data_IF_378980896857
#
_entry.id   IF_378980896857
#
_cell.length_a   1.000
_cell.length_b   1.000
_cell.length_c   1.000
_cell.angle_alpha   90.00
_cell.angle_beta   90.00
_cell.angle_gamma   90.00
#
_symmetry.space_group_name_H-M   'P 1'
#
loop_
_entity.id
_entity.type
_entity.pdbx_description
1 polymer ?
#
# COMPACT_ATOMS: atom_id res chain seq x y z
N UNK A 1 1.33 11.99 1.81
CA UNK A 1 2.20 12.69 0.88
C UNK A 1 2.68 13.78 1.23
N UNK A 2 1.91 15.28 1.56
CA UNK A 2 2.41 16.13 2.04
C UNK A 2 3.55 16.28 3.16
N UNK A 3 3.62 15.31 4.07
CA UNK A 3 5.04 15.30 5.03
C UNK A 3 5.84 14.24 4.22
N UNK A 4 6.27 13.43 3.22
CA UNK A 4 6.95 12.83 2.99
C UNK A 4 7.51 14.05 1.78
N UNK A 5 7.21 15.02 1.38
CA UNK A 5 7.29 15.44 0.65
C UNK A 5 8.26 16.77 1.14
N UNK A 6 7.47 17.33 2.75
CA UNK A 6 8.13 18.29 3.29
C UNK A 6 9.00 18.36 4.57
N UNK A 7 8.43 16.81 4.67
CA UNK A 7 9.30 17.03 6.31
C UNK A 7 9.30 15.12 6.64
N UNK A 8 10.04 14.39 5.82
CA UNK A 8 9.74 13.13 5.87
C UNK A 8 9.69 12.56 7.06
N UNK A 9 11.30 13.13 7.84
CA UNK A 9 10.97 12.62 9.32
C UNK A 9 10.27 12.72 10.16
N UNK A 10 9.05 13.15 10.03
CA UNK A 10 7.74 13.25 10.82
C UNK A 10 7.01 12.11 10.62
N UNK A 11 7.49 11.35 9.66
CA UNK A 11 6.42 9.84 9.67
C UNK A 11 7.74 8.95 10.03
N UNK A 12 8.68 8.85 10.63
CA UNK A 12 9.08 7.98 11.68
C UNK A 12 8.23 7.25 12.77
N UNK A 13 7.85 6.21 12.59
CA UNK A 13 7.39 5.31 13.49
C UNK A 13 6.14 4.86 13.51
N UNK A 14 5.83 5.22 11.55
CA UNK A 14 4.22 5.69 11.10
C UNK A 14 4.13 4.23 10.69
N UNK A 15 3.15 3.74 10.67
CA UNK A 15 2.46 2.79 9.59
C UNK A 15 2.69 2.93 7.83
N UNK A 16 3.48 3.23 7.40
CA UNK A 16 3.51 4.07 6.21
C UNK A 16 2.51 2.81 5.04
N UNK A 17 1.94 3.69 4.12
CA UNK A 17 0.52 2.75 3.37
C UNK A 17 1.44 2.25 2.36
N UNK A 18 0.96 1.12 1.99
CA UNK A 18 1.95 0.00 0.74
C UNK A 18 2.45 -0.65 1.01
N UNK A 19 2.92 -0.88 2.91
CA UNK A 19 3.95 -1.44 3.13
C UNK A 19 3.60 -2.68 3.55
N UNK A 20 4.36 -4.17 3.67
CA UNK A 20 4.08 -5.41 4.20
C UNK A 20 2.83 -5.37 5.63
N UNK A 21 2.44 -6.59 6.39
CA UNK A 21 1.76 -6.35 7.29
C UNK A 21 2.17 -8.03 7.66
N UNK A 22 1.74 -8.27 9.21
CA UNK A 22 1.52 -9.25 9.94
C UNK A 22 0.66 -10.45 8.95
N UNK A 23 0.92 -11.32 8.57
CA UNK A 23 0.51 -12.08 7.16
C UNK A 23 -0.59 -12.96 8.26
N UNK A 24 -0.09 -13.68 9.14
CA UNK A 24 -0.67 -13.98 10.56
C UNK A 24 -1.75 -13.69 11.54
N UNK A 25 -1.71 -11.69 11.45
CA UNK A 25 -2.81 -11.00 12.07
C UNK A 25 -3.98 -10.99 10.93
N UNK A 26 -3.24 -10.80 9.72
CA UNK A 26 -4.05 -10.51 8.35
C UNK A 26 -5.13 -11.52 8.49
N UNK A 27 -4.29 -12.78 7.92
CA UNK A 27 -5.13 -14.42 7.82
C UNK A 27 -6.58 -14.57 8.75
N UNK A 28 -5.94 -14.10 10.31
CA UNK A 28 -6.60 -13.81 11.66
C UNK A 28 -8.29 -13.12 11.15
N UNK A 29 -7.59 -11.92 10.91
CA UNK A 29 -8.59 -10.89 10.57
C UNK A 29 -9.86 -11.39 9.93
N UNK A 30 -9.47 -12.20 8.60
CA UNK A 30 -10.61 -13.21 7.85
C UNK A 30 -11.00 -14.69 8.27
N UNK A 31 -10.15 -15.23 9.09
CA UNK A 31 -10.54 -16.72 9.59
C UNK A 31 -11.43 -16.56 10.84
N UNK A 32 -10.88 -15.75 10.98
CA UNK A 32 -11.28 -15.69 12.96
C UNK A 32 -10.28 -16.72 13.49
N UNK A 33 -11.28 -17.20 14.42
CA UNK A 33 -11.00 -18.93 15.03
C UNK A 33 -9.34 -19.09 16.40
N UNK A 34 -9.06 -20.07 16.47
CA UNK A 34 -7.57 -20.41 17.47
C UNK A 34 -6.62 -20.40 16.55
N UNK A 35 -5.74 -20.13 17.37
CA UNK A 35 -4.35 -19.74 16.93
C UNK A 35 -3.86 -20.51 18.00
N UNK A 36 -2.65 -21.30 17.70
CA UNK A 36 -1.54 -21.47 18.62
C UNK A 36 0.26 -21.10 17.78
N UNK A 37 1.08 -21.66 18.87
CA UNK A 37 2.51 -21.09 18.12
C UNK A 37 3.20 -23.05 18.19
N UNK A 38 3.78 -23.11 17.43
CA UNK A 38 5.06 -24.47 17.85
C UNK A 38 6.11 -24.13 18.22
N UNK A 39 6.82 -25.18 18.65
CA UNK A 39 7.78 -24.84 19.49
C UNK A 39 8.77 -23.60 19.28
N UNK A 40 8.89 -23.38 17.97
CA UNK A 40 9.65 -22.18 17.43
C UNK A 40 9.15 -21.06 17.50
N UNK A 41 7.77 -20.77 17.78
CA UNK A 41 7.07 -19.79 17.85
C UNK A 41 6.40 -19.19 16.63
N UNK A 42 6.46 -20.57 15.63
CA UNK A 42 5.37 -19.70 14.41
C UNK A 42 3.92 -20.17 14.30
N UNK A 43 3.26 -19.25 13.97
CA UNK A 43 1.69 -19.30 14.34
C UNK A 43 1.33 -20.44 13.67
N UNK A 44 -0.03 -21.32 13.93
CA UNK A 44 -0.60 -22.28 12.98
C UNK A 44 -2.39 -21.83 13.66
N UNK A 45 -3.04 -22.15 12.86
CA UNK A 45 -4.46 -22.01 12.83
C UNK A 45 -5.02 -23.43 12.76
N UNK A 46 -6.10 -23.18 13.72
CA UNK A 46 -7.08 -24.73 14.05
C UNK A 46 -8.50 -23.90 13.84
N UNK A 47 -9.17 -24.47 13.18
CA UNK A 47 -10.54 -24.47 12.63
C UNK A 47 -11.69 -25.25 13.40
N UNK A 48 -12.54 -24.79 13.21
CA UNK A 48 -14.04 -25.46 13.78
C UNK A 48 -14.21 -25.12 15.36
N UNK A 49 -14.17 -26.05 16.35
CA UNK A 49 -14.47 -26.20 17.84
C UNK A 49 -12.93 -25.19 18.14
N UNK A 50 -12.01 -24.85 17.40
CA UNK A 50 -10.44 -24.31 18.18
C UNK A 50 -8.94 -25.19 18.92
N UNK A 51 -9.81 -26.20 18.90
CA UNK A 51 -9.18 -26.98 19.79
C UNK A 51 -8.51 -28.88 18.45
N UNK A 52 -6.85 -28.97 18.77
CA UNK A 52 -6.03 -29.20 17.64
C UNK A 52 -6.72 -31.62 17.81
N UNK A 53 -7.11 -31.73 17.04
CA UNK A 53 -7.59 -33.59 16.82
C UNK A 53 -6.49 -33.95 15.82
N UNK A 54 -5.78 -33.06 15.31
CA UNK A 54 -4.96 -33.82 14.41
C UNK A 54 -3.29 -32.97 14.70
N UNK A 55 -2.54 -34.37 14.61
CA UNK A 55 -0.68 -33.78 14.45
C UNK A 55 -0.64 -33.56 13.39
N UNK A 56 -0.16 -32.50 12.75
CA UNK A 56 0.61 -31.77 11.65
C UNK A 56 2.27 -31.29 11.50
N UNK A 57 3.04 -31.02 10.38
CA UNK A 57 4.03 -30.58 10.43
C UNK A 57 3.70 -29.03 10.19
N UNK A 58 4.87 -27.99 11.30
CA UNK A 58 4.72 -27.11 10.65
C UNK A 58 5.68 -26.59 9.67
N UNK A 59 4.73 -25.37 8.79
CA UNK A 59 5.05 -25.19 7.44
C UNK A 59 6.90 -24.41 7.50
N UNK A 60 7.07 -23.95 8.68
CA UNK A 60 8.14 -23.22 8.40
C UNK A 60 9.51 -24.00 8.68
N UNK A 61 9.20 -24.54 9.57
CA UNK A 61 10.65 -25.26 10.56
C UNK A 61 9.92 -26.91 10.67
N UNK A 62 8.62 -27.45 10.59
CA UNK A 62 8.78 -29.07 10.55
C UNK A 62 8.80 -29.64 11.61
N UNK A 63 8.34 -28.96 12.75
CA UNK A 63 8.14 -29.28 14.20
C UNK A 63 6.84 -29.65 14.31
N UNK A 64 6.73 -30.79 14.93
CA UNK A 64 5.25 -31.17 14.96
C UNK A 64 4.53 -29.90 15.91
N UNK A 65 3.33 -29.92 15.02
CA UNK A 65 1.87 -28.71 15.63
C UNK A 65 0.59 -29.81 15.66
N UNK A 66 -0.30 -29.32 17.00
CA UNK A 66 -1.49 -29.56 16.60
C UNK A 66 -1.48 -30.58 18.16
N UNK A 67 -2.58 -31.75 17.97
CA UNK A 67 -2.53 -32.23 18.81
C UNK A 67 -3.53 -33.38 18.93
N UNK A 68 -3.96 -34.17 19.92
CA UNK A 68 -5.23 -35.33 19.38
C UNK A 68 -6.24 -35.20 21.09
N UNK A 69 -7.65 -35.57 20.31
CA UNK A 69 -8.26 -35.71 21.46
C UNK A 69 -8.40 -34.18 21.95
N UNK A 70 -8.81 -33.02 21.10
CA UNK A 70 -8.34 -31.56 21.34
C UNK A 70 -7.43 -31.36 22.49
N UNK A 71 -6.21 -32.02 22.90
CA UNK A 71 -5.34 -31.88 23.33
C UNK A 71 -4.32 -31.24 23.02
N UNK A 72 -3.66 -30.24 23.20
CA UNK A 72 -2.53 -29.19 22.28
C UNK A 72 -1.68 -30.17 22.60
N UNK A 73 -0.65 -30.56 21.58
CA UNK A 73 1.00 -31.14 21.91
C UNK A 73 1.44 -30.11 23.17
N UNK A 74 2.45 -30.73 24.18
CA UNK A 74 2.51 -30.07 25.47
C UNK A 74 3.89 -29.33 24.80
N UNK A 75 4.27 -29.48 23.76
CA UNK A 75 5.73 -28.51 23.17
C UNK A 75 5.29 -27.09 22.31
N UNK A 76 3.82 -27.42 22.48
CA UNK A 76 2.83 -26.56 21.25
C UNK A 76 2.53 -25.31 22.76
N UNK A 77 2.39 -23.72 22.03
CA UNK A 77 1.78 -23.14 23.07
C UNK A 77 0.44 -22.42 22.37
N UNK A 78 -0.39 -22.41 23.53
CA UNK A 78 -2.28 -21.77 23.30
C UNK A 78 -1.58 -20.38 23.51
N UNK A 79 -1.80 -19.54 22.34
CA UNK A 79 -1.43 -18.12 22.14
C UNK A 79 -2.37 -17.08 23.14
N UNK A 80 -2.37 -16.27 23.94
CA UNK A 80 -2.74 -15.40 24.68
C UNK A 80 -3.41 -16.12 26.26
N UNK A 81 -3.35 -17.75 26.27
CA UNK A 81 -3.60 -18.69 27.27
C UNK A 81 -5.33 -18.47 26.90
N UNK A 82 -6.04 -18.65 26.06
CA UNK A 82 -7.04 -18.57 25.84
C UNK A 82 -8.01 -19.60 26.96
N UNK A 83 -7.19 -21.13 26.82
CA UNK A 83 -7.60 -22.11 27.94
C UNK A 83 -8.52 -23.18 26.87
N UNK A 84 -9.34 -23.56 27.61
CA UNK A 84 -9.70 -25.22 27.47
C UNK A 84 -11.04 -25.31 26.76
N UNK A 85 -11.48 -24.28 26.78
CA UNK A 85 -13.03 -24.38 26.42
C UNK A 85 -13.35 -24.32 24.37
N UNK A 86 -14.03 -24.74 24.19
CA UNK A 86 -14.37 -24.61 22.82
C UNK A 86 -14.70 -23.56 22.08
N UNK A 87 -15.16 -23.54 20.73
CA UNK A 87 -15.05 -21.96 20.26
C UNK A 87 -14.14 -21.07 21.04
N UNK A 88 -13.83 -20.96 21.78
CA UNK A 88 -12.94 -19.85 21.69
C UNK A 88 -12.15 -19.35 20.86
N UNK A 89 -11.85 -18.18 20.38
CA UNK A 89 -11.08 -17.30 19.82
C UNK A 89 -9.77 -16.49 20.21
N UNK A 90 -8.58 -16.47 19.66
CA UNK A 90 -7.36 -15.91 19.77
C UNK A 90 -7.27 -14.36 19.45
N UNK A 91 -6.58 -13.39 19.90
CA UNK A 91 -6.44 -12.50 19.34
C UNK A 91 -4.92 -11.94 19.16
N UNK A 92 -4.33 -12.67 17.55
CA UNK A 92 -3.31 -12.20 17.38
C UNK A 92 -2.32 -10.76 17.84
N UNK A 93 -1.13 -10.47 18.58
CA UNK A 93 -0.90 -9.33 18.75
C UNK A 93 -0.48 -8.96 17.21
N UNK A 94 -0.29 -7.98 16.48
CA UNK A 94 0.05 -7.44 14.99
C UNK A 94 1.36 -6.49 15.14
N UNK A 95 2.14 -7.74 15.04
CA UNK A 95 3.86 -7.44 14.73
C UNK A 95 3.92 -6.54 12.90
N UNK A 96 2.87 -6.09 12.11
CA UNK A 96 3.44 -5.28 11.20
C UNK A 96 4.74 -4.43 11.37
N UNK A 97 5.77 -4.31 10.63
CA UNK A 97 6.19 -3.41 10.69
C UNK A 97 6.21 -1.90 10.43
N UNK A 98 6.93 -0.75 11.10
CA UNK A 98 6.49 0.61 11.03
C UNK A 98 7.48 0.86 10.10
N UNK A 99 7.63 2.17 9.58
CA UNK A 99 8.58 3.17 8.98
C UNK A 99 8.36 2.35 7.55
N UNK A 100 9.02 2.93 6.40
CA UNK A 100 9.27 2.36 5.37
C UNK A 100 10.21 1.17 5.14
N UNK A 101 9.71 -0.05 4.76
CA UNK A 101 9.34 -1.10 4.72
C UNK A 101 9.94 -1.93 3.15
N UNK A 102 9.66 -1.38 2.38
CA UNK A 102 10.41 -1.62 0.85
C UNK A 102 11.78 -1.96 0.89
N UNK A 103 12.11 -3.12 0.26
CA UNK A 103 13.65 -3.69 -0.60
C UNK A 103 13.68 -3.14 -1.34
N UNK A 104 15.00 -3.03 -2.10
CA UNK A 104 15.49 -2.28 -3.39
C UNK A 104 13.89 -2.80 -4.48
N UNK A 105 13.91 -1.73 -5.41
CA UNK A 105 12.84 -1.54 -6.59
C UNK A 105 12.78 -2.95 -7.56
N UNK A 106 14.05 -3.47 -7.70
CA UNK A 106 14.12 -5.02 -8.59
C UNK A 106 13.68 -6.13 -7.56
N UNK A 107 14.23 -5.86 -6.25
CA UNK A 107 13.30 -7.28 -5.07
C UNK A 107 12.05 -6.99 -4.82
N UNK A 108 11.70 -5.54 -4.68
CA UNK A 108 10.13 -5.66 -4.69
C UNK A 108 9.55 -5.68 -6.26
N UNK A 109 10.18 -5.44 -7.47
CA UNK A 109 9.37 -5.51 -8.91
C UNK A 109 8.78 -7.15 -8.85
N UNK A 110 9.47 -8.03 -8.20
CA UNK A 110 9.43 -9.50 -8.58
C UNK A 110 8.12 -9.83 -8.64
N UNK A 111 7.47 -9.70 -7.77
CA UNK A 111 6.04 -9.54 -6.92
C UNK A 111 4.78 -9.12 -7.60
N UNK A 112 4.65 -8.88 -9.07
CA UNK A 112 4.14 -7.84 -9.57
C UNK A 112 2.55 -7.89 -9.07
N UNK A 113 2.22 -8.59 -8.31
CA UNK A 113 0.91 -8.91 -8.06
C UNK A 113 0.82 -8.43 -6.97
N UNK A 114 2.04 -8.03 -6.14
CA UNK A 114 1.56 -7.66 -4.32
C UNK A 114 0.19 -6.64 -4.38
N UNK A 115 -0.61 -7.23 -3.75
CA UNK A 115 -2.02 -6.83 -3.08
C UNK A 115 -1.32 -6.31 -1.61
N UNK A 116 -2.31 -5.04 -0.95
CA UNK A 116 -2.11 -4.69 0.71
C UNK A 116 -3.46 -4.62 0.96
N UNK A 117 -3.62 -5.31 1.92
CA UNK A 117 -5.00 -4.57 2.21
C UNK A 117 -6.34 -4.61 1.72
N UNK A 118 -7.08 -3.72 1.46
CA UNK A 118 -8.21 -3.29 0.24
C UNK A 118 -7.42 -3.03 -1.04
N UNK A 119 -6.34 -3.09 -1.19
CA UNK A 119 -5.65 -2.40 -2.28
C UNK A 119 -5.07 -3.57 -3.23
N UNK A 120 -5.93 -3.35 -4.30
CA UNK A 120 -4.96 -4.79 -5.33
C UNK A 120 -4.03 -3.99 -6.14
N UNK A 121 -3.28 -5.25 -6.65
CA UNK A 121 -1.84 -4.31 -7.35
C UNK A 121 -1.95 -2.98 -7.89
N UNK A 122 -2.74 -2.66 -8.83
CA UNK A 122 -2.46 -1.10 -9.47
C UNK A 122 -2.75 0.18 -8.66
N UNK A 123 -3.59 -0.22 -7.89
CA UNK A 123 -4.03 0.86 -6.56
C UNK A 123 -2.72 0.89 -5.76
N UNK A 124 -1.91 -0.30 -5.54
CA UNK A 124 -0.83 0.13 -4.80
C UNK A 124 0.30 0.47 -5.05
N UNK A 125 0.32 0.33 -6.65
CA UNK A 125 1.12 0.46 -7.49
C UNK A 125 1.44 2.43 -7.47
N UNK A 126 -0.34 2.47 -7.55
CA UNK A 126 -0.49 3.74 -8.01
C UNK A 126 -0.08 5.05 -6.41
N UNK A 127 -0.22 4.27 -5.12
CA UNK A 127 0.22 5.15 -4.26
C UNK A 127 1.43 5.19 -3.78
N UNK A 128 1.73 4.24 -4.13
CA UNK A 128 3.26 3.49 -3.68
C UNK A 128 3.81 5.14 -5.16
N UNK A 129 3.63 5.12 -6.41
CA UNK A 129 4.33 6.11 -7.66
C UNK A 129 3.97 7.27 -6.60
N UNK A 130 3.03 8.09 -5.86
CA UNK A 130 2.14 8.84 -5.19
C UNK A 130 3.85 9.44 -3.91
N UNK A 131 4.01 7.96 -3.58
CA UNK A 131 4.66 8.27 -2.14
C UNK A 131 6.31 8.65 -2.76
N UNK A 132 6.65 7.78 -3.33
CA UNK A 132 7.90 7.86 -3.99
C UNK A 132 8.14 9.14 -5.59
N UNK A 133 7.29 9.56 -5.83
CA UNK A 133 7.15 11.19 -6.51
C UNK A 133 7.27 12.27 -5.47
N UNK A 134 6.37 12.05 -4.21
CA UNK A 134 6.95 13.01 -2.90
C UNK A 134 8.16 13.18 -2.07
N UNK A 135 8.75 11.69 -2.06
CA UNK A 135 10.24 11.67 -1.85
C UNK A 135 10.91 12.35 -2.91
N UNK A 136 10.99 12.04 -4.36
CA UNK A 136 11.73 12.37 -5.19
C UNK A 136 11.62 14.06 -5.22
N UNK A 137 10.74 14.30 -5.40
CA UNK A 137 10.53 15.94 -5.19
C UNK A 137 11.13 16.47 -4.36
N UNK A 138 10.88 16.18 -2.99
CA UNK A 138 11.55 16.58 -2.03
C UNK A 138 13.26 16.41 -1.89
N UNK A 139 13.69 15.46 -2.80
CA UNK A 139 15.04 15.77 -3.03
C UNK A 139 15.61 16.70 -4.12
N UNK A 140 14.71 16.57 -5.15
CA UNK A 140 15.07 17.83 -5.77
C UNK A 140 14.83 18.93 -5.58
N UNK A 141 14.12 19.49 -4.71
CA UNK A 141 13.65 20.84 -3.95
C UNK A 141 15.25 20.74 -3.20
N UNK A 142 15.53 20.11 -2.38
CA UNK A 142 16.80 20.23 -1.21
C UNK A 142 18.03 20.30 -2.48
N UNK A 143 18.58 19.65 -3.76
CA UNK A 143 19.21 19.80 -4.61
C UNK A 143 19.25 21.12 -4.98
N UNK A 144 18.09 22.25 -5.21
CA UNK A 144 18.00 23.30 -5.38
C UNK A 144 18.46 24.57 -4.21
N UNK A 145 18.35 24.00 -3.12
CA UNK A 145 18.76 24.55 -1.63
C UNK A 145 19.90 24.81 -1.35
N UNK A 146 20.54 24.69 -1.93
CA UNK A 146 22.35 24.96 -1.99
C UNK A 146 23.03 24.15 -1.27
N UNK A 147 24.45 24.34 -0.65
CA UNK A 147 25.25 23.61 -0.32
C UNK A 147 24.94 22.38 0.94
N UNK A 148 24.74 21.42 1.10
CA UNK A 148 24.55 20.93 2.28
C UNK A 148 22.98 20.44 2.59
N UNK A 149 21.91 21.01 1.66
CA UNK A 149 20.68 21.15 1.54
C UNK A 149 20.24 19.29 1.51
N UNK A 150 20.76 18.66 0.71
CA UNK A 150 20.75 17.76 0.07
C UNK A 150 21.20 16.23 1.09
N UNK A 151 22.34 16.75 1.84
CA UNK A 151 22.78 15.80 2.93
C UNK A 151 21.60 16.42 4.43
N UNK A 152 21.13 17.42 4.44
CA UNK A 152 20.01 17.57 5.76
C UNK A 152 18.88 16.86 5.46
N UNK A 153 18.30 16.58 3.61
CA UNK A 153 17.12 16.20 3.60
C UNK A 153 17.59 14.57 3.99
N UNK A 154 18.67 13.77 3.50
CA UNK A 154 19.02 13.04 3.88
C UNK A 154 18.80 12.52 5.03
N UNK A 155 19.58 13.22 6.03
CA UNK A 155 19.33 13.01 6.95
C UNK A 155 17.94 13.14 8.12
N UNK A 156 17.10 13.94 7.67
CA UNK A 156 15.81 13.98 7.55
C UNK A 156 14.93 12.42 7.31
N UNK A 157 15.36 11.66 6.26
CA UNK A 157 14.67 10.66 5.96
C UNK A 157 15.07 10.01 6.44
N UNK A 158 16.41 9.71 7.06
CA UNK A 158 16.73 8.50 7.58
C UNK A 158 15.87 7.77 8.55
N UNK A 159 15.21 8.81 9.92
CA UNK A 159 14.19 7.98 10.44
C UNK A 159 13.02 7.29 10.29
N UNK A 160 12.89 7.98 8.73
CA UNK A 160 11.75 6.77 8.43
C UNK A 160 12.13 5.54 7.55
N UNK A 161 13.79 5.27 7.74
CA UNK A 161 13.67 3.72 7.08
C UNK A 161 13.87 2.72 7.72
N UNK A 162 13.06 1.64 7.79
CA UNK A 162 13.29 0.13 8.49
C UNK A 162 14.64 -0.65 8.08
N UNK A 163 15.21 -0.58 8.46
CA UNK A 163 17.08 -0.84 8.30
C UNK A 163 16.76 -2.43 8.27
N UNK A 164 15.66 -3.13 8.21
CA UNK A 164 16.05 -4.57 8.17
C UNK A 164 15.14 -4.65 6.72
N UNK A 165 14.66 -3.47 6.02
CA UNK A 165 14.02 -4.36 4.76
C UNK A 165 15.55 -3.14 3.78
N UNK A 166 15.64 -1.92 4.35
CA UNK A 166 16.23 -1.20 3.05
C UNK A 166 17.51 -0.23 4.28
N UNK A 167 18.79 -0.46 3.52
CA UNK A 167 19.33 0.64 4.37
C UNK A 167 20.58 1.48 3.64
N UNK A 168 20.19 2.44 2.04
CA UNK A 168 20.78 2.99 1.38
C UNK A 168 21.44 4.30 2.15
N UNK A 169 22.75 4.70 2.09
CA UNK A 169 24.03 5.71 2.40
C UNK A 169 22.46 6.77 1.72
N UNK A 170 23.13 7.49 2.39
CA UNK A 170 22.87 9.44 2.35
C UNK A 170 23.01 9.70 1.14
N UNK A 171 23.92 9.20 0.17
CA UNK A 171 24.65 9.77 -1.24
C UNK A 171 23.43 8.89 -1.96
N UNK A 172 22.82 7.33 -2.04
CA UNK A 172 22.48 6.75 -2.67
C UNK A 172 20.62 6.97 -2.36
N UNK A 173 20.37 7.16 -1.52
CA UNK A 173 18.78 7.84 -0.92
C UNK A 173 18.14 8.15 -2.50
N UNK A 174 18.52 9.47 -2.86
CA UNK A 174 17.82 9.95 -3.82
C UNK A 174 18.12 8.57 -5.28
N UNK A 175 18.44 8.08 -5.50
CA UNK A 175 18.52 7.20 -6.25
C UNK A 175 17.66 5.80 -6.25
N UNK A 176 17.48 5.57 -5.24
CA UNK A 176 16.85 4.91 -3.99
C UNK A 176 15.45 4.97 -4.80
N UNK A 177 14.94 6.27 -4.57
CA UNK A 177 13.77 6.34 -4.61
C UNK A 177 13.06 6.57 -6.04
N UNK A 178 14.09 7.34 -6.94
CA UNK A 178 13.74 7.45 -8.46
C UNK A 178 13.74 5.75 -8.89
N UNK A 179 14.57 5.07 -8.94
CA UNK A 179 14.11 3.16 -9.06
C UNK A 179 13.26 3.07 -8.69
N UNK A 180 12.32 2.89 -7.73
CA UNK A 180 11.24 2.61 -7.33
C UNK A 180 10.25 3.07 -7.90
N UNK A 181 9.89 4.60 -7.85
CA UNK A 181 9.31 5.05 -9.32
C UNK A 181 9.19 4.64 -10.54
N UNK A 182 10.40 4.36 -10.88
CA UNK A 182 10.40 3.93 -12.46
C UNK A 182 9.94 2.27 -12.12
N UNK A 183 10.18 1.56 -11.32
CA UNK A 183 9.72 0.05 -11.10
C UNK A 183 8.26 0.46 -11.01
N UNK A 184 7.60 1.07 -9.82
CA UNK A 184 6.28 1.45 -9.92
C UNK A 184 5.67 1.42 -11.08
N UNK A 185 6.06 2.66 -12.21
CA UNK A 185 5.73 3.14 -13.27
C UNK A 185 5.41 2.26 -14.39
N UNK A 186 6.36 0.96 -14.32
CA UNK A 186 6.50 0.31 -15.29
C UNK A 186 5.62 -1.03 -14.98
N UNK A 187 5.24 -1.25 -13.34
CA UNK A 187 4.59 -1.80 -13.45
C UNK A 187 2.81 -1.27 -13.26
N UNK A 188 2.50 -0.40 -12.75
CA UNK A 188 1.10 0.30 -13.29
C UNK A 188 0.40 0.20 -14.73
N UNK A 189 1.73 0.53 -15.48
CA UNK A 189 1.66 0.22 -17.04
C UNK A 189 1.07 -1.02 -17.48
N UNK A 190 1.62 -2.17 -17.17
CA UNK A 190 1.76 -3.54 -17.05
C UNK A 190 0.63 -3.88 -16.79
N UNK A 191 0.15 -3.29 -15.66
CA UNK A 191 -1.28 -3.98 -14.73
C UNK A 191 -2.68 -3.32 -15.59
N UNK A 192 -2.70 -1.87 -16.11
CA UNK A 192 -3.89 -1.65 -16.65
C UNK A 192 -3.21 -2.33 -17.87
N UNK A 193 -2.34 -2.14 -18.18
CA UNK A 193 -2.87 -2.80 -19.85
C UNK A 193 -2.97 -1.36 -20.72
N UNK A 194 -2.26 -0.50 -20.71
CA UNK A 194 -2.72 0.47 -21.29
C UNK A 194 -1.35 1.51 -21.52
N UNK A 195 -1.74 2.40 -22.78
CA UNK A 195 -0.32 3.75 -23.11
C UNK A 195 0.24 4.24 -22.04
N UNK A 196 1.56 4.70 -22.20
CA UNK A 196 2.17 5.64 -21.37
C UNK A 196 1.07 7.06 -21.43
N UNK A 197 0.73 7.84 -22.14
CA UNK A 197 -0.01 8.51 -22.40
C UNK A 197 -1.57 8.13 -21.43
N UNK A 198 -2.21 7.23 -21.72
CA UNK A 198 -3.03 6.88 -20.79
C UNK A 198 -2.69 6.72 -19.08
N UNK A 199 -2.20 6.00 -19.10
CA UNK A 199 -1.41 5.72 -17.07
C UNK A 199 -1.21 6.84 -16.90
N UNK A 200 -0.41 7.60 -17.77
CA UNK A 200 -0.25 9.19 -17.09
C UNK A 200 -1.61 9.70 -16.72
N UNK A 201 -2.77 9.73 -17.95
CA UNK A 201 -3.38 10.92 -17.83
C UNK A 201 -4.40 9.73 -16.46
N UNK A 202 -4.38 8.48 -16.18
CA UNK A 202 -4.97 7.71 -14.74
C UNK A 202 -4.59 8.49 -13.85
N UNK A 203 -3.03 8.41 -13.38
CA UNK A 203 -2.52 9.23 -12.42
C UNK A 203 -2.95 10.62 -12.34
N UNK A 204 -2.84 11.46 -13.40
CA UNK A 204 -3.12 12.97 -13.06
C UNK A 204 -4.71 13.16 -12.32
N UNK A 205 -5.77 11.84 -13.14
CA UNK A 205 -7.18 12.01 -12.48
C UNK A 205 -7.11 11.97 -11.27
N UNK A 206 -6.21 10.48 -10.71
CA UNK A 206 -5.67 10.43 -9.58
C UNK A 206 -5.69 11.64 -8.19
N UNK A 207 -4.63 12.22 -9.11
CA UNK A 207 -3.97 13.40 -8.25
C UNK A 207 -5.07 14.37 -8.49
N UNK A 208 -5.89 14.73 -9.40
CA UNK A 208 -6.41 15.69 -9.29
C UNK A 208 -7.88 15.55 -8.22
N UNK A 209 -8.52 14.27 -8.31
CA UNK A 209 -9.33 13.99 -7.17
C UNK A 209 -8.85 13.80 -5.99
N UNK A 210 -7.95 13.77 -5.41
CA UNK A 210 -7.14 13.89 -4.24
C UNK A 210 -7.03 15.35 -3.34
N UNK A 211 -7.04 15.88 -5.12
CA UNK A 211 -6.78 18.06 -4.74
C UNK A 211 -7.84 18.39 -4.22
N UNK A 212 -9.37 17.65 -4.74
CA UNK A 212 -10.19 18.11 -4.30
C UNK A 212 -11.23 18.43 -5.34
N UNK A 213 -10.27 18.65 -6.43
CA UNK A 213 -11.01 18.77 -7.72
C UNK A 213 -12.31 17.55 -7.81
N UNK A 214 -13.61 17.91 -8.90
CA UNK A 214 -13.96 16.92 -9.27
C UNK A 214 -13.75 16.42 -10.40
N UNK A 215 -13.08 15.35 -10.81
CA UNK A 215 -13.13 14.74 -11.64
C UNK A 215 -14.59 14.36 -11.94
N UNK A 216 -15.10 14.28 -13.19
CA UNK A 216 -16.18 13.92 -13.71
C UNK A 216 -16.44 12.63 -13.56
N UNK A 217 -16.13 12.34 -12.81
CA UNK A 217 -16.41 10.19 -12.53
C UNK A 217 -17.70 9.99 -11.36
N UNK A 218 -18.33 9.19 -12.17
CA UNK A 218 -19.40 8.60 -11.30
C UNK A 218 -19.16 7.80 -10.06
N UNK A 219 -19.38 8.26 -9.02
CA UNK A 219 -19.45 7.65 -7.80
C UNK A 219 -19.77 6.13 -8.02
N UNK A 220 -19.06 5.23 -8.31
CA UNK A 220 -19.52 3.70 -7.92
C UNK A 220 -18.86 3.38 -6.80
N UNK A 221 -19.38 2.65 -6.38
CA UNK A 221 -19.09 1.93 -4.42
C UNK A 221 -18.14 1.45 -4.81
N UNK A 222 -16.64 1.27 -4.49
CA UNK A 222 -15.77 0.24 -4.45
C UNK A 222 -15.47 -0.51 -4.32
N UNK A 223 -15.58 -2.16 -4.64
CA UNK A 223 -15.64 -3.57 -4.00
C UNK A 223 -14.84 -3.41 -2.76
N UNK A 224 -14.74 -4.00 -1.63
CA UNK A 224 -14.33 -4.33 -0.22
C UNK A 224 -14.27 -2.98 0.29
N UNK A 225 -14.83 -2.11 -0.23
CA UNK A 225 -14.60 -0.27 0.82
C UNK A 225 -15.65 -0.83 2.01
N UNK A 226 -15.52 -0.64 2.96
CA UNK A 226 -16.35 -1.10 4.40
C UNK A 226 -17.56 -0.26 4.13
N UNK A 227 -18.50 -0.59 4.81
CA UNK A 227 -19.41 -0.05 4.38
C UNK A 227 -19.91 0.97 5.73
N UNK A 228 -20.10 2.50 5.13
CA UNK A 228 -20.49 3.37 6.65
C UNK A 228 -19.06 4.37 6.32
N UNK A 229 -19.56 5.63 7.38
CA UNK A 229 -18.39 6.22 7.39
C UNK A 229 -17.02 6.09 8.05
N UNK A 230 -15.68 6.35 7.12
CA UNK A 230 -14.75 6.09 7.50
C UNK A 230 -14.39 6.44 9.11
N UNK A 231 -13.49 5.74 10.06
CA UNK A 231 -13.16 6.40 11.39
C UNK A 231 -12.56 7.77 11.38
N UNK A 232 -13.43 8.43 12.30
CA UNK A 232 -12.31 10.16 12.27
C UNK A 232 -11.25 9.92 12.44
N UNK A 233 -10.73 10.55 11.61
CA UNK A 233 -9.21 10.70 11.14
C UNK A 233 -8.90 11.89 12.74
N UNK A 234 -8.20 10.93 13.37
CA UNK A 234 -7.59 11.75 14.73
C UNK A 234 -6.71 13.03 14.45
N UNK A 235 -7.40 14.08 14.85
CA UNK A 235 -6.30 15.28 14.85
C UNK A 235 -4.60 15.12 15.38
N UNK A 236 -4.18 14.50 14.27
CA UNK A 236 -2.80 13.90 14.67
C UNK A 236 -1.86 13.79 14.00
N UNK A 237 -2.07 14.02 12.81
CA UNK A 237 -0.94 13.76 11.17
C UNK A 237 -0.05 12.52 10.96
N UNK A 238 0.30 11.52 12.40
CA UNK A 238 1.13 10.57 11.87
C UNK A 238 0.06 9.02 11.78
N UNK A 239 0.53 7.81 11.05
CA UNK A 239 -0.20 6.76 10.95
C UNK A 239 0.24 5.76 11.48
N UNK A 240 -0.13 5.68 12.85
CA UNK A 240 0.27 6.00 13.70
C UNK A 240 -0.15 4.23 14.49
N UNK A 241 -0.87 3.59 13.88
CA UNK A 241 -1.70 2.31 14.50
C UNK A 241 -2.22 1.67 12.95
N UNK A 242 -1.78 0.66 12.52
CA UNK A 242 -2.09 -0.37 11.81
C UNK A 242 -3.81 -0.21 11.04
N UNK A 243 -4.01 -0.07 12.31
CA UNK A 243 -5.85 0.28 11.76
C UNK A 243 -6.01 1.32 11.38
N UNK A 244 -5.38 1.92 11.54
CA UNK A 244 -5.55 3.86 11.17
C UNK A 244 -5.05 3.71 9.30
N UNK A 245 -3.63 3.11 9.05
CA UNK A 245 -3.40 2.79 8.05
C UNK A 245 -4.40 2.42 7.50
N UNK A 246 -4.92 0.61 7.27
CA UNK A 246 -5.90 0.47 6.84
C UNK A 246 -6.90 1.40 6.50
N UNK A 247 -7.57 1.93 7.71
CA UNK A 247 -8.50 2.64 7.55
C UNK A 247 -8.69 4.15 6.18
N UNK A 248 -7.10 4.41 5.67
CA UNK A 248 -6.30 5.36 4.87
C UNK A 248 -6.57 4.97 4.05
N UNK A 249 -6.55 3.70 3.60
CA UNK A 249 -6.04 3.07 2.45
C UNK A 249 -7.39 2.33 1.72
N UNK A 250 -8.08 2.20 2.39
CA UNK A 250 -9.70 1.82 2.03
C UNK A 250 -10.18 2.85 1.55
N UNK A 251 -9.97 4.43 2.47
CA UNK A 251 -10.82 5.55 2.27
C UNK A 251 -10.14 5.90 0.67
N UNK A 252 -8.82 6.15 0.66
CA UNK A 252 -7.86 6.11 -0.52
C UNK A 252 -8.10 5.60 -2.06
N UNK A 253 -8.55 4.21 -1.20
CA UNK A 253 -9.50 3.24 -2.71
C UNK A 253 -10.57 3.78 -3.18
N UNK A 254 -11.54 4.13 -2.44
CA UNK A 254 -13.05 4.28 -2.51
C UNK A 254 -13.18 5.58 -2.88
N UNK A 255 -12.35 6.64 -2.70
CA UNK A 255 -12.43 8.37 -2.96
C UNK A 255 -11.85 8.71 -4.15
N UNK A 256 -10.38 7.92 -4.30
CA UNK A 256 -9.33 8.06 -5.47
C UNK A 256 -9.31 7.54 -6.23
N UNK A 257 -8.95 6.49 -6.15
CA UNK A 257 -8.26 5.27 -6.79
C UNK A 257 -9.53 4.59 -7.77
N UNK A 258 -10.03 3.95 -7.01
CA UNK A 258 -11.31 3.23 -7.75
C UNK A 258 -12.04 4.05 -9.07
N UNK A 259 -12.69 4.97 -8.75
CA UNK A 259 -13.55 6.04 -9.56
C UNK A 259 -12.52 5.90 -10.75
N UNK A 260 -11.11 5.59 -11.08
CA UNK A 260 -10.10 5.55 -12.25
C UNK A 260 -10.44 4.43 -12.32
N UNK A 261 -9.44 3.64 -11.61
CA UNK A 261 -8.79 2.57 -12.09
C UNK A 261 -9.76 1.01 -11.93
N UNK A 262 -11.51 1.43 -11.85
CA UNK A 262 -11.83 0.29 -12.28
C UNK A 262 -12.16 -0.32 -13.52
N UNK A 263 -11.79 -1.40 -13.73
CA UNK A 263 -11.59 -2.29 -15.17
C UNK A 263 -13.19 -1.54 -16.13
N UNK A 264 -14.33 -1.36 -15.49
CA UNK A 264 -15.68 -1.74 -16.44
C UNK A 264 -15.44 0.11 -16.29
N UNK A 265 -15.47 0.88 -17.43
CA UNK A 265 -15.91 1.76 -18.01
C UNK A 265 -14.23 3.02 -18.43
N UNK A 266 -13.22 1.97 -18.01
CA UNK A 266 -11.79 2.54 -17.98
C UNK A 266 -11.43 3.32 -19.35
N UNK A 267 -11.85 2.62 -20.42
CA UNK A 267 -11.68 3.14 -21.55
C UNK A 267 -12.59 4.10 -22.05
N UNK A 268 -13.62 4.82 -21.61
CA UNK A 268 -14.67 5.37 -21.81
C UNK A 268 -14.13 6.34 -20.76
N UNK A 269 -13.82 6.39 -19.74
CA UNK A 269 -13.14 7.35 -18.52
C UNK A 269 -11.83 8.05 -19.49
N UNK A 270 -10.47 7.34 -19.75
CA UNK A 270 -9.65 7.72 -20.55
C UNK A 270 -9.84 8.61 -21.09
N UNK A 271 -10.88 8.44 -22.50
CA UNK A 271 -11.10 8.67 -23.61
C UNK A 271 -11.78 10.44 -23.39
N UNK A 272 -12.51 10.01 -22.46
CA UNK A 272 -13.00 11.74 -21.72
C UNK A 272 -12.16 12.60 -21.16
N UNK A 273 -10.90 11.74 -20.68
CA UNK A 273 -10.42 12.71 -19.95
C UNK A 273 -9.27 13.39 -21.23
N UNK A 274 -8.66 12.54 -22.23
CA UNK A 274 -8.03 12.87 -22.85
C UNK A 274 -8.58 13.96 -24.00
N UNK A 275 -9.77 14.00 -23.78
CA UNK A 275 -10.73 15.18 -24.62
C UNK A 275 -10.75 16.01 -23.99
N UNK A 276 -10.85 15.94 -22.47
CA UNK A 276 -10.73 17.64 -22.13
C UNK A 276 -9.51 17.92 -21.73
N UNK A 277 -7.99 17.18 -21.73
CA UNK A 277 -7.16 17.82 -21.30
C UNK A 277 -6.33 17.50 -22.65
N UNK A 278 -6.37 16.98 -23.77
CA UNK A 278 -5.71 16.85 -25.27
C UNK A 278 -5.70 18.27 -25.41
N UNK A 279 -4.68 18.54 -26.49
CA UNK A 279 -4.65 19.94 -27.38
C UNK A 279 -5.99 20.50 -27.73
N UNK A 280 -6.05 21.57 -27.79
CA UNK A 280 -7.22 22.00 -28.33
C UNK A 280 -7.46 21.75 -29.93
N UNK A 281 -8.08 21.30 -30.69
CA UNK A 281 -8.30 20.74 -31.89
C UNK A 281 -8.12 22.49 -32.33
N UNK A 282 -7.02 22.55 -33.19
CA UNK A 282 -6.91 23.61 -33.59
C UNK A 282 -7.80 23.57 -34.69
N UNK A 283 -8.75 24.71 -34.55
CA UNK A 283 -9.59 25.76 -35.29
C UNK A 283 -9.44 25.82 -36.62
N UNK A 284 -9.38 24.47 -37.61
CA UNK A 284 -9.10 24.91 -39.19
C UNK A 284 -9.33 25.68 -39.65
N UNK A 285 -8.63 26.80 -39.57
CA UNK A 285 -8.52 28.65 -40.13
C UNK A 285 -9.22 28.49 -41.53
N UNK A 286 -10.42 28.12 -42.16
CA UNK A 286 -10.76 27.77 -43.32
C UNK A 286 -9.94 28.92 -43.77
N UNK A 287 -9.79 28.00 -45.40
CA UNK A 287 -9.11 28.97 -46.72
C UNK A 287 -10.59 29.91 -47.50
N UNK A 288 -9.95 30.59 -46.71
CA UNK A 288 -10.80 31.97 -47.73
C UNK A 288 -9.65 32.13 -48.47
N UNK A 289 -9.81 31.71 -49.49
CA UNK A 289 -9.26 31.96 -51.38
C UNK A 289 -10.60 33.04 -51.60
N UNK A 290 -10.23 34.46 -51.16
CA UNK A 290 -11.06 34.97 -51.85
C UNK A 290 -10.54 36.71 -52.04
N UNK A 291 -10.24 36.93 -53.21
CA UNK A 291 -9.93 38.57 -53.98
C UNK A 291 -8.81 39.29 -53.48
N UNK A 292 -7.91 39.32 -54.60
CA UNK A 292 -7.89 40.39 -55.69
C UNK A 292 -7.20 40.31 -56.48
#
# INVERSE_FOLDING_TARGET
>A
MRRALLAPGELAGAYVPTMPEDLAKMAQTVMGGRWYNCPNGHPYYVDLCGRPTVVQQCAECGADIGGTDHNLLETNVDIGNVGTAYNQTTVLEDRSERNYCLRDAATEGADRHYSARALGPAAVQAVRLCLHAALCAGAAAAEMGGPGALAQWAQSVRPLLNTTFCNPSAEELPGYFVDHYHGNWTLLKALLNKSTDDTALALHLILLSAGGASPALEAQGAPNAPDGPAPAVPGGGALGTAEWRSAWEARCLRDHLFPVLAEAGLEERLAAAARRFGPAADGGGGGDDAGG
#
